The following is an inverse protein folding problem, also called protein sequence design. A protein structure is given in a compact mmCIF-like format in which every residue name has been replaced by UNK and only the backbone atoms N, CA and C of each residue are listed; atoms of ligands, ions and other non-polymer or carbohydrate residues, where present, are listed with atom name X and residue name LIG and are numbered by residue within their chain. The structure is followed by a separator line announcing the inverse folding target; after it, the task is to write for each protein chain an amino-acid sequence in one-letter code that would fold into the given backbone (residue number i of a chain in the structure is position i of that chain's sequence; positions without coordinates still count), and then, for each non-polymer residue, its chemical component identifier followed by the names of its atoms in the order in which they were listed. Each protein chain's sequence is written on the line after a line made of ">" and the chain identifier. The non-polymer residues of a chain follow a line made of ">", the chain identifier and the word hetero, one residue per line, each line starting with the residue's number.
data_IF_348073701784
#
_entry.id   IF_348073701784
#
_cell.length_a   1.000
_cell.length_b   1.000
_cell.length_c   1.000
_cell.angle_alpha   90.00
_cell.angle_beta   90.00
_cell.angle_gamma   90.00
#
_symmetry.space_group_name_H-M   'P 1'
#
loop_
_entity.id
_entity.type
_entity.pdbx_description
1 polymer ?
#
# COMPACT_ATOMS: atom_id res chain seq x y z
N UNK A 1 -12.00 -13.59 -19.26
CA UNK A 1 -11.03 -13.96 -18.25
C UNK A 1 -9.99 -12.98 -18.01
N UNK A 2 -9.91 -11.83 -17.11
CA UNK A 2 -9.78 -10.40 -17.40
C UNK A 2 -8.00 -10.67 -17.11
N UNK A 3 -6.65 -10.12 -18.26
CA UNK A 3 -5.62 -10.61 -18.51
C UNK A 3 -4.90 -9.53 -17.09
N UNK A 4 -5.60 -8.76 -16.47
CA UNK A 4 -4.86 -7.48 -15.97
C UNK A 4 -4.20 -7.79 -14.68
N UNK A 5 -3.14 -7.70 -14.75
CA UNK A 5 -2.23 -8.30 -13.41
C UNK A 5 -1.87 -7.16 -12.94
N UNK A 6 -2.35 -7.04 -11.35
CA UNK A 6 -2.04 -6.07 -10.44
C UNK A 6 -3.74 -5.26 -11.11
N UNK A 7 -4.18 -5.46 -11.39
CA UNK A 7 -5.54 -4.81 -12.41
C UNK A 7 -4.83 -3.69 -13.35
N UNK A 8 -3.94 -3.52 -14.08
CA UNK A 8 -3.12 -2.56 -14.61
C UNK A 8 -2.91 -3.04 -16.12
N UNK A 9 -2.23 -3.79 -16.09
CA UNK A 9 -1.56 -4.26 -17.37
C UNK A 9 -2.58 -6.16 -17.93
N UNK A 10 -2.18 -5.55 -19.05
CA UNK A 10 -2.64 -7.01 -20.27
C UNK A 10 -1.58 -7.80 -20.18
N UNK A 11 -0.27 -7.57 -20.24
CA UNK A 11 0.91 -7.69 -20.72
C UNK A 11 1.73 -8.21 -19.35
N UNK A 12 1.28 -8.48 -18.43
CA UNK A 12 2.18 -8.44 -16.98
C UNK A 12 2.82 -9.52 -16.91
N UNK A 13 2.49 -10.63 -17.12
CA UNK A 13 2.87 -12.06 -17.22
C UNK A 13 4.14 -12.08 -16.88
N UNK A 14 4.51 -12.16 -15.20
CA UNK A 14 5.90 -12.72 -14.92
C UNK A 14 6.26 -11.51 -14.03
N UNK A 15 5.21 -10.70 -13.11
CA UNK A 15 5.27 -9.97 -12.85
C UNK A 15 5.90 -10.48 -10.88
N UNK A 16 5.89 -9.55 -9.77
CA UNK A 16 6.39 -10.30 -8.81
C UNK A 16 5.87 -9.21 -7.76
N UNK A 17 5.27 -9.48 -6.58
CA UNK A 17 5.60 -8.67 -5.52
C UNK A 17 6.48 -9.56 -4.49
N UNK A 18 7.27 -8.71 -3.77
CA UNK A 18 7.86 -9.74 -2.75
C UNK A 18 7.74 -8.80 -1.34
N UNK A 19 7.24 -9.48 -0.14
CA UNK A 19 6.51 -8.70 0.85
C UNK A 19 7.47 -9.53 2.02
N UNK A 20 8.07 -7.88 2.92
CA UNK A 20 8.57 -8.59 4.32
C UNK A 20 7.91 -7.80 5.52
N UNK A 21 7.46 -8.66 6.46
CA UNK A 21 6.66 -7.89 7.50
C UNK A 21 7.51 -8.61 8.72
N UNK A 22 7.40 -7.48 9.81
CA UNK A 22 7.80 -7.89 11.03
C UNK A 22 7.40 -6.95 12.52
N UNK A 23 6.86 -7.24 13.37
CA UNK A 23 5.91 -7.20 14.27
C UNK A 23 6.54 -7.90 15.35
N UNK A 24 7.27 -7.20 15.82
CA UNK A 24 7.69 -7.39 17.43
C UNK A 24 6.89 -6.65 18.61
N UNK A 25 6.60 -7.24 19.70
CA UNK A 25 6.33 -6.49 21.05
C UNK A 25 7.21 -6.15 21.86
N UNK A 26 6.30 -4.92 22.20
CA UNK A 26 8.07 -3.85 22.18
C UNK A 26 7.58 -3.83 23.83
N UNK A 27 6.44 -4.76 24.94
CA UNK A 27 6.18 -4.79 25.95
C UNK A 27 5.07 -3.82 26.33
N UNK A 28 3.93 -3.96 27.47
CA UNK A 28 3.40 -3.02 28.26
C UNK A 28 2.38 -3.76 27.22
N UNK A 29 2.05 -4.75 26.28
CA UNK A 29 0.57 -4.68 25.18
C UNK A 29 0.54 -3.76 23.95
N UNK A 30 1.97 -3.39 23.46
CA UNK A 30 2.35 -2.39 22.66
C UNK A 30 2.85 -3.45 21.72
N UNK A 31 2.72 -3.37 20.53
CA UNK A 31 3.38 -4.04 19.19
C UNK A 31 3.35 -3.23 18.60
N UNK A 32 4.72 -3.21 17.83
CA UNK A 32 5.35 -2.35 16.55
C UNK A 32 4.88 -3.05 15.15
N UNK A 33 4.43 -2.44 14.47
CA UNK A 33 3.73 -2.99 12.99
C UNK A 33 4.85 -2.69 11.83
N UNK A 34 5.39 -2.71 11.16
CA UNK A 34 6.20 -2.78 10.38
C UNK A 34 6.09 -3.77 8.88
N UNK A 35 6.10 -3.09 7.91
CA UNK A 35 5.97 -3.81 6.52
C UNK A 35 6.79 -2.79 5.31
N UNK A 36 7.48 -4.20 4.68
CA UNK A 36 8.18 -3.08 3.45
C UNK A 36 7.76 -3.64 2.79
N UNK A 37 6.84 -3.77 1.24
CA UNK A 37 6.58 -4.35 0.09
C UNK A 37 7.22 -3.89 -1.46
N UNK A 38 7.83 -4.68 -2.44
CA UNK A 38 7.99 -4.45 -3.82
C UNK A 38 7.65 -5.41 -5.01
N UNK A 39 6.84 -3.81 -5.92
CA UNK A 39 6.40 -4.52 -6.72
C UNK A 39 7.13 -4.32 -7.92
N UNK A 40 7.53 -5.74 -8.35
CA UNK A 40 8.51 -5.93 -10.41
C UNK A 40 7.50 -6.32 -11.27
N UNK A 41 7.10 -5.07 -12.25
CA UNK A 41 6.20 -5.47 -12.93
C UNK A 41 7.04 -5.42 -14.57
N UNK A 42 6.72 -6.76 -15.39
CA UNK A 42 7.33 -7.16 -16.29
C UNK A 42 6.96 -6.35 -17.41
N UNK A 43 7.60 -5.42 -18.05
CA UNK A 43 7.18 -5.01 -19.32
C UNK A 43 7.30 -3.72 -19.07
N UNK A 44 7.04 -3.51 -17.89
CA UNK A 44 6.44 -2.15 -17.25
C UNK A 44 7.59 -1.78 -15.96
N UNK A 45 8.99 -1.39 -16.37
CA UNK A 45 9.53 -1.45 -15.00
C UNK A 45 9.80 0.31 -14.51
N UNK A 46 9.28 0.95 -14.84
CA UNK A 46 8.72 2.30 -15.10
C UNK A 46 7.48 2.05 -13.90
N UNK A 47 6.94 1.16 -13.65
CA UNK A 47 5.83 1.06 -12.28
C UNK A 47 6.35 0.46 -11.78
N UNK A 48 7.29 -0.08 -11.64
CA UNK A 48 7.73 -0.79 -10.28
C UNK A 48 7.60 0.33 -9.23
N UNK A 49 7.38 -0.19 -8.21
CA UNK A 49 7.04 0.41 -6.48
C UNK A 49 7.62 -0.47 -5.40
N UNK A 50 8.16 0.43 -4.75
CA UNK A 50 8.20 0.20 -3.09
C UNK A 50 7.44 0.81 -2.21
N UNK A 51 6.77 0.10 -1.14
CA UNK A 51 5.54 0.18 -0.14
C UNK A 51 5.91 0.01 1.21
N UNK A 52 5.72 1.08 2.11
CA UNK A 52 6.15 0.79 3.13
C UNK A 52 5.06 1.09 4.47
N UNK A 53 4.97 0.46 5.67
CA UNK A 53 3.37 0.81 6.65
C UNK A 53 4.94 0.65 7.83
N UNK A 54 4.70 2.02 8.33
CA UNK A 54 5.11 2.01 10.01
C UNK A 54 3.86 2.00 10.85
N UNK A 55 3.56 1.33 12.35
CA UNK A 55 2.47 1.68 12.99
C UNK A 55 2.67 1.12 14.22
N UNK A 56 1.96 1.37 15.28
CA UNK A 56 2.18 0.91 16.36
C UNK A 56 0.60 0.46 17.01
N UNK A 57 0.66 -1.01 17.48
CA UNK A 57 -0.47 -1.26 18.03
C UNK A 57 -0.80 -1.28 19.36
N UNK A 58 -1.77 -0.86 20.29
CA UNK A 58 -2.06 -1.19 21.76
C UNK A 58 -3.13 -2.04 22.46
N UNK A 59 -3.21 -3.12 22.47
CA UNK A 59 -3.64 -4.07 23.45
C UNK A 59 -3.95 -2.45 24.66
N UNK A 60 -5.40 -3.03 24.87
CA UNK A 60 -6.42 -2.29 25.90
C UNK A 60 -7.28 -3.23 26.56
N UNK A 61 -8.01 -2.92 27.96
CA UNK A 61 -8.70 -3.75 28.73
C UNK A 61 -10.14 -3.68 27.50
N UNK A 62 -10.50 -5.14 28.02
CA UNK A 62 -11.76 -5.70 27.94
C UNK A 62 -11.53 -6.47 26.37
N UNK A 63 -10.40 -7.04 25.96
CA UNK A 63 -10.17 -7.39 24.24
C UNK A 63 -9.93 -6.01 23.23
N UNK A 64 -10.17 -4.75 23.47
CA UNK A 64 -9.68 -4.52 22.73
C UNK A 64 -8.91 -4.02 22.19
N UNK A 65 -8.11 -3.40 21.24
CA UNK A 65 -7.37 -3.44 19.88
C UNK A 65 -7.01 -1.40 19.47
N UNK A 66 -6.52 -0.81 19.62
CA UNK A 66 -5.77 0.16 19.50
C UNK A 66 -5.33 0.33 18.18
N UNK A 67 -4.88 1.16 17.06
CA UNK A 67 -3.57 0.53 16.13
C UNK A 67 -3.35 1.99 15.45
N UNK A 68 -2.10 2.36 14.97
CA UNK A 68 -2.19 3.88 14.18
C UNK A 68 -1.49 3.21 13.52
N UNK A 69 -1.05 3.74 11.72
CA UNK A 69 0.13 3.00 10.82
C UNK A 69 0.26 4.15 9.34
N UNK A 70 1.16 5.07 10.01
CA UNK A 70 1.58 5.39 8.42
C UNK A 70 2.06 4.52 7.35
N UNK A 71 1.50 4.65 6.17
CA UNK A 71 1.69 4.74 4.82
C UNK A 71 1.99 5.37 3.91
N UNK A 72 3.00 4.88 3.18
CA UNK A 72 3.81 5.21 2.37
C UNK A 72 4.28 4.61 0.87
N UNK A 73 3.84 4.55 -0.25
CA UNK A 73 4.46 4.07 -1.58
C UNK A 73 5.32 5.16 -2.55
N UNK A 74 6.15 4.43 -2.77
CA UNK A 74 7.37 5.30 -3.79
C UNK A 74 6.71 5.01 -4.81
N UNK A 75 6.44 6.08 -5.96
CA UNK A 75 6.10 6.27 -7.37
C UNK A 75 7.05 6.18 -7.98
N UNK A 76 7.88 5.37 -8.61
CA UNK A 76 8.60 5.56 -9.43
C UNK A 76 8.05 6.47 -10.48
N UNK A 77 8.74 7.92 -11.00
CA UNK A 77 8.39 8.43 -11.95
C UNK A 77 6.81 8.88 -13.09
N UNK A 78 6.20 9.55 -11.64
CA UNK A 78 4.91 10.10 -11.90
C UNK A 78 3.79 9.14 -12.57
N UNK A 79 4.26 7.91 -13.07
CA UNK A 79 3.45 5.98 -13.35
C UNK A 79 2.66 6.18 -13.26
N UNK A 80 2.24 6.37 -12.20
CA UNK A 80 1.03 5.91 -11.41
C UNK A 80 0.29 7.96 -11.07
N UNK A 81 0.82 8.72 -11.62
CA UNK A 81 -0.07 9.95 -11.52
C UNK A 81 -1.02 10.37 -12.64
N UNK A 82 -0.95 9.43 -14.02
CA UNK A 82 -1.41 9.30 -14.91
C UNK A 82 -2.54 8.32 -14.97
N UNK A 83 -2.30 6.96 -14.18
CA UNK A 83 -2.82 6.18 -14.75
C UNK A 83 -4.50 5.93 -13.98
N UNK A 84 -5.52 6.96 -13.66
CA UNK A 84 -6.59 7.03 -13.79
C UNK A 84 -6.52 7.78 -15.45
N UNK A 85 -7.25 6.38 -15.95
CA UNK A 85 -7.21 6.95 -17.58
C UNK A 85 -8.97 7.44 -17.55
N UNK A 86 -9.14 8.34 -16.51
CA UNK A 86 -10.50 9.24 -16.52
C UNK A 86 -9.83 10.64 -17.44
N UNK A 87 -10.08 10.83 -18.73
CA UNK A 87 -9.64 12.40 -18.87
C UNK A 87 -11.18 12.80 -18.23
N UNK A 88 -11.50 14.32 -18.01
CA UNK A 88 -12.17 15.05 -17.50
C UNK A 88 -12.88 14.69 -19.01
N UNK A 89 -14.31 15.51 -19.06
CA UNK A 89 -15.15 16.27 -20.33
C UNK A 89 -14.59 16.55 -20.97
N UNK A 90 -13.37 17.38 -20.84
CA UNK A 90 -12.35 18.69 -21.51
C UNK A 90 -10.18 17.97 -22.00
N UNK A 91 -11.24 16.51 -21.74
CA UNK A 91 -9.72 15.47 -22.40
C UNK A 91 -8.47 15.62 -21.05
N UNK A 92 -8.72 16.60 -20.17
CA UNK A 92 -7.51 16.52 -19.40
C UNK A 92 -7.28 15.42 -18.27
N UNK A 93 -6.32 14.72 -18.31
CA UNK A 93 -6.18 13.86 -17.12
C UNK A 93 -5.75 14.11 -16.05
N UNK A 94 -6.88 13.35 -15.49
CA UNK A 94 -6.80 14.17 -13.57
C UNK A 94 -6.04 13.13 -12.86
N UNK A 95 -4.62 13.89 -12.80
CA UNK A 95 -3.69 13.12 -12.17
C UNK A 95 -3.71 13.16 -10.47
N UNK A 96 -3.56 11.72 -9.91
CA UNK A 96 -3.65 11.73 -8.27
C UNK A 96 -2.79 10.73 -8.25
N UNK A 97 -1.35 11.10 -7.19
CA UNK A 97 -1.05 10.22 -7.12
C UNK A 97 -1.07 9.56 -5.89
N UNK A 98 -1.02 7.96 -6.21
CA UNK A 98 -1.23 6.70 -5.21
C UNK A 98 -0.16 6.62 -4.29
N UNK A 99 0.65 6.99 -4.49
CA UNK A 99 1.48 6.45 -3.33
C UNK A 99 1.84 7.58 -2.07
N UNK A 100 0.82 8.61 -2.04
CA UNK A 100 1.25 9.85 -1.11
C UNK A 100 1.02 9.12 0.33
N UNK A 101 1.93 9.35 1.80
CA UNK A 101 1.80 9.10 2.86
C UNK A 101 0.27 9.17 3.23
N UNK A 102 -0.54 8.24 4.05
CA UNK A 102 -1.76 7.98 4.64
C UNK A 102 -1.66 7.64 6.03
N UNK A 103 -2.23 8.48 6.89
CA UNK A 103 -2.42 7.72 8.07
C UNK A 103 -3.98 6.92 8.29
N UNK A 104 -3.42 5.52 9.09
CA UNK A 104 -4.67 4.80 9.06
C UNK A 104 -4.96 4.85 10.50
N UNK A 105 -6.27 4.83 10.98
CA UNK A 105 -6.37 4.58 12.63
C UNK A 105 -7.89 3.22 12.76
N UNK A 106 -7.68 2.46 13.64
CA UNK A 106 -7.97 1.41 13.59
C UNK A 106 -8.48 0.87 15.22
N UNK A 107 -9.61 0.89 15.50
CA UNK A 107 -10.20 0.19 16.55
C UNK A 107 -11.26 -0.60 16.66
N UNK A 108 -10.58 -1.86 17.00
CA UNK A 108 -11.19 -3.48 16.94
C UNK A 108 -11.47 -3.54 18.42
N UNK A 109 -12.72 -4.96 18.41
CA UNK A 109 -12.76 -5.52 19.35
C UNK A 109 -12.99 -7.36 19.31
N UNK A 110 -12.20 -8.04 20.26
CA UNK A 110 -12.19 -9.37 20.04
C UNK A 110 -13.63 -10.08 21.10
N UNK A 111 -14.22 -11.01 20.07
CA UNK A 111 -15.74 -11.63 21.44
C UNK A 111 -15.21 -12.61 21.87
#
# INVERSE_FOLDING_TARGET
>A
MSKDYFGTFDDGRGSLYLDFNFNPELGDGYTLLTHVGTGILAHHSGANWVDYKLGLSKALPGSWTLSGALTYASDKDRFWIGSNFAADASGNTLGKRLGKPALALTLSKTF
#
